data_IF_672551083487
#
_entry.id   IF_672551083487
#
_cell.length_a   1.000
_cell.length_b   1.000
_cell.length_c   1.000
_cell.angle_alpha   90.00
_cell.angle_beta   90.00
_cell.angle_gamma   90.00
#
_symmetry.space_group_name_H-M   'P 1'
#
loop_
_entity.id
_entity.type
_entity.pdbx_description
1 polymer ?
#
# COMPACT_ATOMS: atom_id res chain seq x y z
N UNK A 1 -100.24 6.14 -17.42
CA UNK A 1 -99.66 4.65 -17.85
C UNK A 1 -98.28 4.29 -18.26
N UNK A 2 -97.73 3.25 -17.69
CA UNK A 2 -96.29 2.64 -18.16
C UNK A 2 -95.41 3.91 -17.53
N UNK A 3 -94.56 2.70 -16.24
CA UNK A 3 -93.14 1.63 -16.82
C UNK A 3 -92.20 2.34 -16.82
N UNK A 4 -90.98 2.39 -15.84
CA UNK A 4 -90.41 1.75 -15.19
C UNK A 4 -89.09 1.54 -15.81
N UNK A 5 -88.05 1.55 -15.61
CA UNK A 5 -86.25 0.72 -15.55
C UNK A 5 -85.29 1.61 -15.42
N UNK A 6 -84.71 1.84 -14.06
CA UNK A 6 -83.68 0.70 -13.60
C UNK A 6 -82.29 0.85 -14.00
N UNK A 7 -81.23 1.45 -13.34
CA UNK A 7 -79.52 1.41 -12.96
C UNK A 7 -79.51 1.22 -14.28
N UNK A 8 -77.59 1.83 -14.05
CA UNK A 8 -76.62 1.47 -14.40
C UNK A 8 -74.90 2.79 -13.95
N UNK A 9 -74.60 1.76 -12.98
CA UNK A 9 -73.42 2.78 -12.02
C UNK A 9 -72.54 2.81 -13.12
N UNK A 10 -71.36 3.70 -13.08
CA UNK A 10 -70.47 3.71 -13.31
C UNK A 10 -68.90 4.67 -12.31
N UNK A 11 -68.73 3.77 -11.65
CA UNK A 11 -67.44 4.23 -10.48
C UNK A 11 -66.55 3.96 -11.30
N UNK A 12 -65.39 5.06 -11.95
CA UNK A 12 -64.25 5.35 -12.84
C UNK A 12 -62.91 4.82 -11.64
N UNK A 13 -62.65 3.61 -11.60
CA UNK A 13 -61.46 3.50 -10.84
C UNK A 13 -60.12 3.70 -11.46
N UNK A 14 -59.88 4.89 -10.75
CA UNK A 14 -58.49 5.14 -11.17
C UNK A 14 -57.46 4.52 -11.05
N UNK A 15 -57.01 3.53 -12.33
CA UNK A 15 -55.57 2.85 -12.34
C UNK A 15 -54.46 3.58 -12.53
N UNK A 16 -53.49 3.96 -11.67
CA UNK A 16 -52.14 4.35 -11.51
C UNK A 16 -51.63 3.23 -11.63
N UNK A 17 -50.91 3.19 -13.06
CA UNK A 17 -49.50 2.87 -13.71
C UNK A 17 -48.26 2.92 -12.88
N UNK A 18 -47.90 1.61 -12.15
CA UNK A 18 -46.99 2.01 -11.24
C UNK A 18 -45.72 1.41 -12.10
N UNK A 19 -45.31 2.20 -13.61
CA UNK A 19 -44.29 1.82 -13.93
C UNK A 19 -43.09 1.62 -13.29
N UNK A 20 -42.52 0.22 -13.56
CA UNK A 20 -41.20 0.30 -12.49
C UNK A 20 -40.19 0.41 -13.77
N UNK A 21 -39.77 1.59 -12.11
CA UNK A 21 -38.55 2.39 -13.11
C UNK A 21 -37.34 1.29 -12.31
N UNK A 22 -36.47 0.50 -13.33
CA UNK A 22 -35.34 0.32 -12.54
C UNK A 22 -34.70 1.17 -11.80
N UNK A 23 -34.09 0.79 -10.76
CA UNK A 23 -33.54 1.56 -9.56
C UNK A 23 -32.45 1.63 -10.16
N UNK A 24 -31.96 2.88 -10.82
CA UNK A 24 -30.56 3.09 -10.53
C UNK A 24 -30.41 3.88 -9.22
N UNK A 25 -29.85 2.60 -8.48
CA UNK A 25 -29.44 3.18 -7.24
C UNK A 25 -28.26 4.92 -7.04
N UNK A 26 -28.74 5.74 -6.73
CA UNK A 26 -27.78 6.87 -6.38
C UNK A 26 -26.97 6.54 -5.81
N UNK A 27 -25.74 6.79 -6.48
CA UNK A 27 -24.08 6.52 -6.42
C UNK A 27 -23.66 7.51 -4.92
N UNK A 28 -24.36 7.06 -3.84
CA UNK A 28 -23.59 8.22 -2.67
C UNK A 28 -22.65 7.69 -2.97
N UNK A 29 -21.71 9.30 -2.49
CA UNK A 29 -20.45 9.92 -2.37
C UNK A 29 -19.32 9.19 -1.82
N UNK A 30 -19.99 8.12 -0.11
CA UNK A 30 -19.19 7.45 0.58
C UNK A 30 -19.41 5.92 0.25
N UNK A 31 -19.15 5.48 -0.73
CA UNK A 31 -19.38 4.09 -1.03
C UNK A 31 -17.95 3.47 -1.57
N UNK A 32 -17.09 2.91 -0.64
CA UNK A 32 -15.72 2.53 -0.83
C UNK A 32 -14.79 2.10 -2.25
N UNK A 33 -14.81 2.90 -3.05
CA UNK A 33 -14.14 1.96 -3.73
C UNK A 33 -12.34 1.40 -3.55
N UNK A 34 -11.96 0.62 -4.29
CA UNK A 34 -10.68 0.28 -4.45
C UNK A 34 -10.19 1.01 -5.71
N UNK A 35 -8.57 1.23 -5.69
CA UNK A 35 -8.37 2.26 -6.42
C UNK A 35 -6.94 1.29 -7.04
N UNK A 36 -7.06 1.29 -8.75
CA UNK A 36 -5.52 0.82 -9.45
C UNK A 36 -5.31 1.71 -9.72
N UNK A 37 -3.58 1.51 -9.86
CA UNK A 37 -2.51 2.47 -10.00
C UNK A 37 -1.67 1.72 -10.92
N UNK A 38 -1.05 2.48 -12.21
CA UNK A 38 -0.05 1.94 -12.97
C UNK A 38 1.25 2.39 -12.74
N UNK A 39 1.88 1.95 -12.49
CA UNK A 39 3.68 2.73 -12.23
C UNK A 39 4.60 1.68 -12.75
N UNK A 40 5.80 2.32 -13.11
CA UNK A 40 6.98 1.90 -13.45
C UNK A 40 8.28 2.12 -12.52
N UNK A 41 9.00 1.69 -12.68
CA UNK A 41 10.41 1.89 -12.31
C UNK A 41 10.34 2.43 -10.61
N UNK A 42 9.82 1.24 -9.81
CA UNK A 42 9.35 1.23 -8.83
C UNK A 42 8.69 1.88 -7.95
N UNK A 43 7.55 2.50 -8.79
CA UNK A 43 6.90 3.49 -8.79
C UNK A 43 7.17 5.09 -8.68
N UNK A 44 8.03 5.26 -9.24
CA UNK A 44 8.33 6.74 -9.62
C UNK A 44 8.21 7.33 -10.69
N UNK A 45 7.42 6.45 -11.49
CA UNK A 45 7.01 7.18 -12.69
C UNK A 45 5.07 6.58 -12.49
N UNK A 46 4.41 7.15 -12.34
CA UNK A 46 2.68 6.85 -12.56
C UNK A 46 2.47 6.92 -14.18
N UNK A 47 2.18 6.01 -14.86
CA UNK A 47 1.65 5.70 -15.48
C UNK A 47 0.27 6.04 -16.17
N UNK A 48 -0.69 5.59 -14.48
CA UNK A 48 -2.20 5.67 -15.00
C UNK A 48 -2.69 5.34 -13.51
N UNK A 49 -3.70 6.13 -12.86
CA UNK A 49 -4.24 5.88 -11.46
C UNK A 49 -5.98 5.71 -12.39
N UNK A 50 -6.99 4.85 -11.64
CA UNK A 50 -8.45 4.60 -11.97
C UNK A 50 -9.11 4.62 -10.52
N UNK A 51 -10.01 4.76 -10.13
CA UNK A 51 -10.76 4.42 -9.12
C UNK A 51 -11.67 3.38 -9.50
N UNK A 52 -12.08 2.26 -8.65
CA UNK A 52 -12.64 1.12 -9.21
C UNK A 52 -14.08 0.74 -8.78
N UNK A 53 -14.97 1.00 -9.13
CA UNK A 53 -16.12 0.61 -8.56
C UNK A 53 -16.32 -0.60 -7.64
N UNK A 54 -17.14 0.15 -6.40
CA UNK A 54 -17.28 -1.28 -5.52
C UNK A 54 -17.76 -2.95 -6.30
N UNK A 55 -18.45 -3.15 -7.51
CA UNK A 55 -19.34 -4.07 -7.76
C UNK A 55 -17.91 -4.65 -8.68
N UNK A 56 -16.80 -3.94 -8.70
CA UNK A 56 -15.66 -4.83 -8.99
C UNK A 56 -14.71 -5.46 -7.86
N UNK A 57 -15.08 -4.85 -6.61
CA UNK A 57 -14.32 -5.19 -5.20
C UNK A 57 -14.49 -6.86 -5.17
N UNK A 58 -14.65 -8.11 -5.88
CA UNK A 58 -14.32 -9.26 -5.45
C UNK A 58 -12.90 -10.01 -6.10
N UNK A 59 -12.44 -9.27 -6.59
CA UNK A 59 -11.92 -9.42 -7.91
C UNK A 59 -10.31 -10.07 -7.40
N UNK A 60 -9.64 -10.54 -8.24
CA UNK A 60 -7.73 -9.99 -7.84
C UNK A 60 -7.78 -9.18 -8.68
N UNK A 61 -6.06 -8.82 -8.16
CA UNK A 61 -4.93 -7.85 -8.96
C UNK A 61 -5.41 -8.16 -10.58
N UNK A 62 -4.84 -8.89 -10.73
CA UNK A 62 -5.08 -9.34 -12.67
C UNK A 62 -6.38 -9.22 -13.13
N UNK A 63 -7.43 -10.10 -12.41
CA UNK A 63 -8.75 -9.96 -12.88
C UNK A 63 -9.43 -8.26 -13.08
N UNK A 64 -8.52 -7.69 -11.89
CA UNK A 64 -9.26 -6.17 -11.66
C UNK A 64 -8.16 -5.71 -12.71
N UNK A 65 -7.21 -5.30 -13.07
CA UNK A 65 -6.07 -5.12 -14.02
C UNK A 65 -6.77 -5.10 -15.48
N UNK A 66 -7.04 -7.03 -15.80
CA UNK A 66 -8.03 -6.47 -16.95
C UNK A 66 -9.30 -6.21 -17.35
N UNK A 67 -9.89 -6.12 -16.16
CA UNK A 67 -10.94 -5.12 -16.10
C UNK A 67 -11.26 -3.98 -16.83
N UNK A 68 -10.06 -2.98 -16.35
CA UNK A 68 -10.14 -1.44 -16.38
C UNK A 68 -9.00 -1.41 -17.49
N UNK A 69 -8.19 -2.26 -18.23
CA UNK A 69 -6.71 -2.24 -19.00
C UNK A 69 -6.97 -2.86 -19.97
N UNK A 70 -6.26 -2.68 -20.97
CA UNK A 70 -5.86 -3.51 -21.91
C UNK A 70 -4.99 -4.18 -21.38
N UNK A 71 -4.61 -5.54 -21.55
CA UNK A 71 -3.44 -6.43 -20.61
C UNK A 71 -2.98 -7.37 -21.72
N UNK A 72 -1.91 -7.78 -21.92
CA UNK A 72 -1.51 -9.05 -23.19
C UNK A 72 -0.53 -9.48 -21.92
N UNK A 73 -0.86 -11.11 -21.86
CA UNK A 73 -0.28 -12.26 -20.91
C UNK A 73 -0.32 -13.51 -21.41
N UNK A 74 0.56 -14.35 -20.63
CA UNK A 74 1.01 -15.52 -21.22
C UNK A 74 0.22 -16.44 -19.81
N UNK A 75 -0.35 -17.28 -19.42
CA UNK A 75 -0.48 -17.73 -18.23
C UNK A 75 -0.75 -16.51 -17.04
N UNK A 76 -0.84 -16.56 -15.92
CA UNK A 76 -1.00 -15.52 -15.04
C UNK A 76 0.48 -13.87 -15.30
N UNK A 77 1.03 -14.60 -16.42
CA UNK A 77 2.19 -13.32 -16.06
C UNK A 77 1.32 -12.55 -17.06
N UNK A 78 1.83 -10.96 -16.61
CA UNK A 78 1.53 -9.77 -17.73
C UNK A 78 2.56 -9.54 -18.23
N UNK A 79 2.63 -9.44 -19.67
CA UNK A 79 3.61 -9.01 -20.44
C UNK A 79 3.40 -7.12 -21.11
N UNK A 80 2.00 -7.18 -21.15
CA UNK A 80 2.11 -6.04 -21.12
C UNK A 80 0.94 -5.26 -20.52
N UNK A 81 0.78 -4.33 -20.82
CA UNK A 81 -0.43 -3.10 -19.99
C UNK A 81 -0.61 -1.63 -20.84
N UNK A 82 -1.57 -2.05 -21.54
CA UNK A 82 -2.25 -0.21 -21.80
C UNK A 82 -1.17 0.22 -23.46
N UNK A 83 -0.26 -1.49 -24.32
CA UNK A 83 0.95 -1.25 -24.65
C UNK A 83 2.12 -1.20 -24.23
N UNK A 84 3.09 -0.60 -22.78
CA UNK A 84 3.83 -0.60 -22.13
C UNK A 84 4.09 -2.20 -21.94
N UNK A 85 5.11 -2.82 -23.06
CA UNK A 85 5.46 -4.32 -22.64
C UNK A 85 6.97 -4.19 -21.88
N UNK A 86 6.81 -5.36 -21.28
CA UNK A 86 8.22 -5.73 -20.12
C UNK A 86 9.34 -5.83 -21.04
N UNK A 87 10.84 -5.29 -21.09
CA UNK A 87 11.60 -5.65 -21.53
C UNK A 87 12.41 -6.45 -21.11
N UNK A 88 13.44 -7.14 -21.94
CA UNK A 88 14.48 -8.02 -21.19
C UNK A 88 15.22 -7.34 -20.09
N UNK A 89 14.98 -8.75 -18.94
CA UNK A 89 15.03 -7.84 -17.41
C UNK A 89 14.01 -7.01 -16.97
N UNK A 90 12.81 -6.96 -17.11
CA UNK A 90 11.80 -6.24 -16.68
C UNK A 90 10.68 -7.27 -16.56
N UNK A 91 9.62 -6.85 -15.29
CA UNK A 91 8.50 -7.88 -15.09
C UNK A 91 7.61 -6.72 -14.43
N UNK A 92 6.39 -7.27 -14.74
CA UNK A 92 4.97 -6.73 -14.18
C UNK A 92 4.74 -7.52 -13.14
N UNK A 93 4.54 -6.82 -11.57
CA UNK A 93 4.29 -7.39 -10.80
C UNK A 93 3.28 -6.31 -10.35
N UNK A 94 2.51 -6.70 -8.66
CA UNK A 94 1.28 -6.30 -8.38
C UNK A 94 1.40 -6.19 -6.79
N UNK A 95 1.48 -5.39 -6.19
CA UNK A 95 1.48 -4.68 -4.92
C UNK A 95 -0.37 -4.89 -4.30
N UNK A 96 -0.93 -5.35 -3.06
CA UNK A 96 -2.23 -4.83 -2.68
C UNK A 96 -1.90 -4.23 -1.17
N UNK A 97 -2.40 -3.18 -0.84
CA UNK A 97 -2.06 -2.39 0.04
C UNK A 97 -0.70 -2.45 0.41
N UNK A 98 0.87 -2.56 -0.92
CA UNK A 98 1.91 -2.60 -0.45
C UNK A 98 1.49 -3.96 0.01
N UNK A 99 1.27 -4.77 -0.08
CA UNK A 99 2.24 -6.20 0.40
C UNK A 99 1.34 -7.04 -1.12
N UNK A 100 3.04 -7.64 -0.95
CA UNK A 100 3.49 -8.98 -2.58
C UNK A 100 2.41 -10.04 -2.43
N UNK A 101 0.88 -10.02 -2.78
CA UNK A 101 0.10 -10.98 -3.30
C UNK A 101 0.74 -11.99 -3.58
N UNK A 102 2.04 -12.89 -4.15
CA UNK A 102 2.28 -14.02 -4.39
C UNK A 102 2.84 -14.83 -3.17
N UNK A 103 2.87 -14.13 -1.90
CA UNK A 103 3.60 -14.40 -0.50
C UNK A 103 2.57 -15.11 0.29
N UNK A 104 1.52 -14.94 -0.27
CA UNK A 104 0.38 -15.80 0.86
C UNK A 104 -0.37 -14.40 1.55
N UNK A 105 -1.53 -15.14 1.86
CA UNK A 105 -2.01 -14.16 3.64
C UNK A 105 -1.31 -14.48 4.74
N UNK A 106 -0.55 -13.42 5.57
CA UNK A 106 0.08 -13.63 6.40
C UNK A 106 -0.18 -14.86 7.51
N UNK A 107 -1.75 -14.68 7.69
CA UNK A 107 -2.57 -15.55 8.27
C UNK A 107 -2.78 -17.17 7.66
N UNK A 108 -2.22 -17.31 6.72
CA UNK A 108 -2.49 -19.01 6.45
C UNK A 108 -1.42 -18.97 5.12
N UNK A 109 0.02 -19.05 6.10
CA UNK A 109 1.09 -19.73 5.41
C UNK A 109 0.95 -21.41 4.89
N UNK A 110 1.00 -21.17 3.19
CA UNK A 110 1.17 -22.81 2.99
C UNK A 110 -0.66 -23.50 2.06
N UNK A 111 -1.47 -22.29 2.33
CA UNK A 111 -2.24 -22.88 1.35
C UNK A 111 -2.36 -21.74 -0.07
N UNK A 112 -2.87 -22.74 -0.85
CA UNK A 112 -2.62 -21.81 -2.00
C UNK A 112 -3.37 -20.53 -2.07
N UNK A 113 -2.93 -19.64 -3.06
CA UNK A 113 -3.26 -18.52 -3.15
C UNK A 113 -5.11 -18.11 -4.14
N UNK A 114 -6.10 -19.29 -4.51
CA UNK A 114 -6.73 -19.04 -4.76
C UNK A 114 -7.74 -18.20 -4.17
N UNK A 115 -7.35 -18.48 -2.60
CA UNK A 115 -8.18 -17.55 -1.70
C UNK A 115 -8.17 -16.01 -1.51
N UNK A 116 -7.37 -15.54 -1.74
CA UNK A 116 -6.43 -14.77 -1.47
C UNK A 116 -6.75 -13.16 -2.62
N UNK A 117 -7.08 -13.26 -3.31
CA UNK A 117 -7.29 -12.71 -4.42
C UNK A 117 -8.91 -12.22 -4.50
N UNK A 118 -9.33 -12.09 -3.70
CA UNK A 118 -10.70 -11.00 -3.25
C UNK A 118 -10.26 -9.56 -2.80
N UNK A 119 -10.02 -8.64 -3.68
CA UNK A 119 -9.69 -7.27 -2.77
C UNK A 119 -10.99 -6.60 -2.46
N UNK A 120 -10.77 -5.76 -1.35
CA UNK A 120 -11.81 -5.40 -0.59
C UNK A 120 -12.16 -4.29 -1.07
N UNK A 121 -13.40 -3.36 -0.68
CA UNK A 121 -13.34 -1.99 -0.70
C UNK A 121 -12.34 -1.12 0.58
N UNK A 122 -11.97 -0.26 -0.40
CA UNK A 122 -11.21 0.63 -0.06
C UNK A 122 -9.30 0.08 -0.24
N UNK A 123 -8.91 -0.87 -0.65
CA UNK A 123 -7.52 -1.92 -1.22
C UNK A 123 -7.30 -0.52 -2.25
N UNK A 124 -5.59 -0.67 -2.11
CA UNK A 124 -5.09 0.27 -3.46
C UNK A 124 -4.38 -1.32 -3.95
N UNK A 125 -4.58 -1.05 -5.13
CA UNK A 125 -3.63 -2.20 -6.24
C UNK A 125 -2.83 -1.32 -6.94
N UNK A 126 -1.26 -1.69 -6.70
CA UNK A 126 -0.67 -1.38 -7.25
C UNK A 126 -0.09 -2.22 -8.24
N UNK A 127 0.02 -2.38 -9.73
CA UNK A 127 0.82 -2.81 -10.71
C UNK A 127 2.03 -2.34 -11.08
N UNK A 128 3.30 -2.58 -10.85
CA UNK A 128 4.56 -1.89 -11.32
C UNK A 128 5.48 -2.79 -12.28
N UNK A 129 5.74 -1.94 -13.20
CA UNK A 129 7.07 -2.54 -14.58
C UNK A 129 8.37 -1.98 -13.65
N UNK A 130 8.80 -3.23 -13.41
CA UNK A 130 9.90 -3.01 -12.43
C UNK A 130 11.33 -4.02 -13.19
N UNK A 131 12.73 -3.75 -12.56
CA UNK A 131 13.49 -5.00 -13.16
C UNK A 131 12.74 -6.06 -11.98
N UNK A 132 13.62 -7.36 -13.13
CA UNK A 132 12.95 -8.67 -12.48
C UNK A 132 14.57 -9.31 -11.33
N UNK A 133 13.88 -10.30 -10.55
CA UNK A 133 14.67 -10.71 -9.38
C UNK A 133 14.68 -9.80 -8.32
N UNK A 134 13.72 -8.62 -8.12
CA UNK A 134 13.79 -8.11 -7.07
C UNK A 134 12.42 -8.61 -6.16
N UNK A 135 12.72 -8.81 -5.02
CA UNK A 135 11.50 -9.07 -3.98
C UNK A 135 11.01 -7.93 -3.21
N UNK A 136 10.04 -7.35 -3.47
CA UNK A 136 9.60 -6.57 -2.32
C UNK A 136 8.45 -7.07 -1.79
N UNK A 137 8.84 -7.82 -0.71
CA UNK A 137 7.78 -8.35 0.06
C UNK A 137 6.08 -7.45 0.32
N UNK A 138 6.95 -5.99 0.71
CA UNK A 138 6.05 -4.81 1.33
C UNK A 138 6.92 -3.71 0.86
N UNK A 139 5.77 -2.49 0.61
CA UNK A 139 6.66 -1.58 0.16
C UNK A 139 5.91 -0.48 1.21
N UNK A 140 5.88 1.38 1.27
CA UNK A 140 5.51 2.23 1.62
C UNK A 140 4.21 2.92 0.99
N UNK A 141 4.17 2.28 -0.44
CA UNK A 141 3.34 2.71 -1.16
C UNK A 141 2.18 3.33 -0.82
N UNK A 142 1.00 1.96 -0.13
CA UNK A 142 -0.26 2.26 -0.15
C UNK A 142 -0.18 2.99 0.92
N UNK A 143 -0.03 3.21 1.93
CA UNK A 143 -0.15 3.94 3.18
C UNK A 143 -1.03 4.84 3.39
N UNK A 144 -1.98 4.86 4.51
CA UNK A 144 -2.09 3.65 5.34
C UNK A 144 -2.45 2.82 5.34
N UNK A 145 -2.95 2.15 3.95
CA UNK A 145 -4.00 1.32 3.58
C UNK A 145 -3.73 -0.35 4.86
N UNK A 146 -2.24 -1.13 4.48
CA UNK A 146 -1.84 -2.16 5.74
C UNK A 146 -2.06 -1.74 6.85
N UNK A 147 -1.99 -0.38 7.21
CA UNK A 147 -2.31 -0.31 8.63
C UNK A 147 -3.53 -0.13 9.31
N UNK A 148 -4.16 0.26 8.43
CA UNK A 148 -5.73 1.36 8.67
C UNK A 148 -6.52 -0.12 8.28
N UNK A 149 -6.53 -0.68 7.18
CA UNK A 149 -7.34 -1.53 6.37
C UNK A 149 -6.95 -2.95 6.87
N UNK A 150 -5.87 -3.02 6.15
CA UNK A 150 -4.94 -4.58 6.62
C UNK A 150 -4.43 -5.01 5.08
N UNK A 151 -5.44 -6.63 4.95
CA UNK A 151 -4.84 -6.99 4.12
C UNK A 151 -5.95 -8.58 3.84
N UNK A 152 -6.99 -8.71 2.58
CA UNK A 152 -7.79 -9.57 2.10
C UNK A 152 -8.93 -9.52 3.15
N UNK A 153 -9.45 -8.33 3.15
CA UNK A 153 -10.15 -8.16 4.19
C UNK A 153 -10.73 -7.90 5.46
N UNK A 154 -9.03 -8.16 6.02
CA UNK A 154 -8.49 -8.03 7.94
C UNK A 154 -7.76 -7.45 8.58
N UNK A 155 -8.28 -6.68 8.79
CA UNK A 155 -7.25 -5.76 9.44
C UNK A 155 -6.90 -6.27 10.59
N UNK A 156 -5.35 -6.15 10.78
CA UNK A 156 -4.74 -5.57 11.84
C UNK A 156 -3.96 -5.51 12.46
N UNK A 157 -4.61 -5.32 14.14
CA UNK A 157 -4.25 -4.92 15.17
C UNK A 157 -2.00 -4.02 14.71
N UNK A 158 -2.21 -2.55 15.44
CA UNK A 158 -1.11 -2.32 14.69
C UNK A 158 -0.51 -2.31 16.15
N UNK A 159 0.65 -2.91 16.51
CA UNK A 159 1.37 -2.06 17.72
C UNK A 159 2.61 -1.53 17.55
N UNK A 160 2.45 -0.27 18.01
CA UNK A 160 3.70 0.86 17.66
C UNK A 160 4.83 0.86 19.00
N UNK A 161 5.89 0.63 18.31
CA UNK A 161 7.19 0.17 19.47
C UNK A 161 8.13 0.94 19.36
N UNK A 162 8.45 1.51 20.37
CA UNK A 162 9.13 2.79 20.32
C UNK A 162 10.64 1.91 21.18
N UNK A 163 11.70 2.34 21.43
CA UNK A 163 13.32 2.74 22.37
C UNK A 163 12.77 3.29 23.62
N UNK A 164 12.40 4.76 23.09
CA UNK A 164 12.07 5.49 24.26
C UNK A 164 10.46 6.30 24.29
N UNK A 165 9.67 5.89 24.62
CA UNK A 165 8.24 6.55 24.38
C UNK A 165 7.70 7.75 24.74
N UNK A 166 9.14 8.64 25.56
CA UNK A 166 8.74 9.53 25.58
C UNK A 166 9.55 11.47 24.63
N UNK A 167 10.18 10.07 24.04
CA UNK A 167 11.15 10.68 22.41
C UNK A 167 10.22 11.39 21.57
N UNK A 168 10.32 12.43 21.19
CA UNK A 168 9.59 12.99 20.43
C UNK A 168 9.19 12.28 18.48
N UNK A 169 9.95 11.59 18.09
CA UNK A 169 10.43 10.92 17.38
C UNK A 169 9.01 9.87 17.27
N UNK A 170 8.74 9.13 18.26
CA UNK A 170 7.58 8.65 18.77
C UNK A 170 6.48 9.34 18.46
N UNK A 171 6.23 9.70 19.60
CA UNK A 171 5.21 10.58 19.63
C UNK A 171 4.46 11.31 18.05
N UNK A 172 5.25 12.16 17.39
CA UNK A 172 5.56 11.85 16.01
C UNK A 172 4.51 11.51 15.24
N UNK A 173 5.01 9.99 15.20
CA UNK A 173 4.95 8.59 14.58
C UNK A 173 3.37 8.04 15.46
N UNK A 174 3.01 8.03 16.78
CA UNK A 174 2.05 7.83 17.35
C UNK A 174 0.79 8.98 15.95
N UNK A 175 1.13 9.90 16.13
CA UNK A 175 0.21 11.07 15.93
C UNK A 175 -0.23 11.08 14.23
N UNK A 176 1.17 10.85 13.60
CA UNK A 176 1.02 10.54 12.50
C UNK A 176 -0.06 9.59 12.28
N UNK A 177 -0.07 8.57 12.86
CA UNK A 177 -0.76 6.72 12.25
C UNK A 177 -2.24 7.14 12.93
N UNK A 178 -2.79 8.07 14.19
CA UNK A 178 -4.06 8.32 14.50
C UNK A 178 -4.82 9.62 13.92
N UNK A 179 -4.10 10.25 13.50
CA UNK A 179 -4.48 11.41 12.12
C UNK A 179 -4.95 10.42 10.96
N UNK A 180 -4.28 9.61 10.81
CA UNK A 180 -4.73 8.47 9.38
C UNK A 180 -5.93 7.47 10.40
N UNK A 181 -6.32 7.68 11.34
CA UNK A 181 -7.44 6.87 11.65
C UNK A 181 -7.04 5.11 12.06
N UNK A 182 -5.94 4.93 12.19
CA UNK A 182 -5.01 4.02 12.64
C UNK A 182 -4.54 3.45 14.10
N UNK A 183 -5.37 2.99 14.83
CA UNK A 183 -5.34 2.58 16.04
C UNK A 183 -3.88 2.05 16.22
N UNK A 184 -3.41 2.60 17.24
CA UNK A 184 -1.89 2.01 17.87
C UNK A 184 -2.14 1.54 19.14
N UNK A 185 -1.75 0.42 19.41
CA UNK A 185 -1.19 0.18 20.85
C UNK A 185 0.48 0.11 20.90
N UNK A 186 0.80 0.79 22.38
CA UNK A 186 1.98 0.75 22.89
C UNK A 186 2.52 0.32 22.61
N UNK A 187 4.02 -1.16 22.54
CA UNK A 187 4.67 -2.55 22.55
C UNK A 187 5.71 -2.63 23.41
N UNK A 188 6.28 -2.84 23.85
CA UNK A 188 7.82 -3.35 24.30
C UNK A 188 8.29 -3.65 22.70
N UNK A 189 9.48 -2.70 22.55
CA UNK A 189 10.66 -3.06 21.69
C UNK A 189 11.12 -4.54 21.22
N UNK A 190 11.29 -5.04 19.97
CA UNK A 190 11.75 -6.34 20.00
C UNK A 190 10.62 -7.65 20.34
N UNK A 191 9.48 -7.17 20.79
CA UNK A 191 8.46 -8.76 21.29
C UNK A 191 8.43 -8.95 20.06
N UNK A 192 8.23 -10.15 19.85
CA UNK A 192 7.70 -10.65 18.81
C UNK A 192 6.76 -10.92 17.91
N UNK A 193 6.67 -10.27 16.64
CA UNK A 193 5.27 -10.35 15.93
C UNK A 193 5.02 -11.45 15.85
N UNK A 194 4.05 -11.47 15.11
CA UNK A 194 3.09 -13.15 14.75
C UNK A 194 2.57 -12.54 13.44
N UNK A 195 1.90 -13.81 12.49
CA UNK A 195 1.04 -13.34 11.15
C UNK A 195 -0.31 -12.58 11.12
N UNK A 196 -0.64 -12.58 12.14
CA UNK A 196 -2.09 -11.28 12.42
C UNK A 196 -1.78 -9.91 13.02
N UNK A 197 -0.31 -9.34 13.82
CA UNK A 197 0.31 -7.77 14.32
C UNK A 197 0.90 -7.42 13.51
N UNK A 198 0.49 -6.37 12.68
CA UNK A 198 1.30 -5.31 11.79
C UNK A 198 2.24 -4.33 13.28
N UNK A 199 3.47 -4.44 12.82
CA UNK A 199 4.34 -3.93 13.69
C UNK A 199 5.07 -2.32 12.70
N UNK A 200 4.89 -1.03 13.63
CA UNK A 200 5.72 0.00 13.43
C UNK A 200 6.80 0.99 14.56
N UNK A 201 8.13 0.07 13.81
CA UNK A 201 9.27 0.32 15.08
C UNK A 201 9.84 1.42 14.84
N UNK A 202 9.75 2.59 16.20
CA UNK A 202 10.06 3.55 15.87
C UNK A 202 12.13 3.94 16.74
N UNK A 203 12.99 3.34 16.21
CA UNK A 203 13.74 3.77 16.98
C UNK A 203 15.36 3.68 16.31
N UNK A 204 16.49 4.62 16.73
CA UNK A 204 17.62 4.53 16.25
C UNK A 204 18.02 3.52 15.52
N UNK A 205 18.79 3.05 14.40
CA UNK A 205 19.21 2.09 13.56
C UNK A 205 20.32 1.19 14.65
N UNK A 206 20.65 1.78 15.83
CA UNK A 206 21.52 0.70 16.71
C UNK A 206 20.62 -0.20 17.66
N UNK A 207 19.71 0.26 17.51
CA UNK A 207 18.89 -0.26 18.75
C UNK A 207 18.14 -1.07 18.14
N UNK A 208 17.43 -0.91 16.44
CA UNK A 208 16.19 -1.22 15.94
C UNK A 208 17.34 -2.76 14.75
N UNK A 209 18.44 -2.78 14.62
CA UNK A 209 19.05 -3.37 14.10
C UNK A 209 19.45 -4.88 15.39
N UNK A 210 18.49 -5.52 16.46
CA UNK A 210 18.49 -5.82 17.48
C UNK A 210 17.32 -6.97 16.99
N UNK A 211 16.50 -5.79 16.21
CA UNK A 211 14.96 -6.62 16.16
C UNK A 211 14.98 -7.79 14.92
N UNK A 212 14.74 -9.11 15.64
CA UNK A 212 14.47 -10.19 14.33
C UNK A 212 13.88 -9.61 12.31
N UNK A 213 12.59 -8.81 13.05
CA UNK A 213 12.16 -8.62 11.61
C UNK A 213 12.81 -7.67 11.23
N UNK A 214 13.80 -6.68 11.20
CA UNK A 214 14.51 -5.74 10.66
C UNK A 214 15.66 -6.36 10.30
N UNK A 215 16.24 -7.41 10.40
CA UNK A 215 17.51 -8.13 10.09
C UNK A 215 17.51 -8.29 8.30
N UNK A 216 16.41 -8.41 7.79
CA UNK A 216 16.91 -8.32 6.43
C UNK A 216 17.59 -7.00 6.10
N UNK A 217 17.17 -5.76 6.66
CA UNK A 217 17.60 -4.53 6.26
C UNK A 217 19.08 -4.46 6.24
N UNK A 218 19.62 -5.51 6.86
CA UNK A 218 21.67 -5.53 6.63
C UNK A 218 21.45 -6.46 4.96
N UNK A 219 20.91 -6.48 4.87
CA UNK A 219 21.00 -7.90 3.77
C UNK A 219 20.65 -7.02 2.54
N UNK A 220 20.82 -8.23 1.13
CA UNK A 220 20.47 -7.67 0.01
C UNK A 220 19.23 -6.89 -0.02
N UNK A 221 19.32 -5.15 -0.38
CA UNK A 221 18.26 -4.48 -0.48
C UNK A 221 17.12 -5.20 -1.93
N UNK A 222 17.76 -5.70 -2.58
CA UNK A 222 16.79 -6.26 -3.79
C UNK A 222 16.13 -7.71 -3.08
N UNK A 223 15.79 -8.16 -2.02
CA UNK A 223 15.08 -8.84 -1.30
C UNK A 223 14.04 -8.29 -0.45
N UNK A 224 14.42 -7.07 0.18
CA UNK A 224 13.37 -6.16 1.01
C UNK A 224 12.68 -5.27 -0.17
N UNK A 225 13.49 -5.04 -1.07
CA UNK A 225 12.82 -3.79 -2.04
C UNK A 225 12.45 -2.65 -1.04
N UNK A 226 13.64 -2.15 0.12
CA UNK A 226 14.04 -1.00 0.62
C UNK A 226 14.75 0.22 0.49
N UNK A 227 15.83 -0.37 -0.78
CA UNK A 227 16.99 0.16 -1.39
C UNK A 227 17.81 1.18 -0.60
N UNK A 228 17.76 0.66 0.57
CA UNK A 228 18.94 1.30 1.37
C UNK A 228 19.63 0.45 2.37
N UNK A 229 20.83 0.59 2.93
CA UNK A 229 21.51 -0.43 3.69
C UNK A 229 22.45 0.78 5.23
N UNK A 230 22.31 -0.07 6.03
CA UNK A 230 23.74 0.67 7.01
C UNK A 230 24.51 -0.30 6.73
N UNK A 231 25.41 1.11 7.10
CA UNK A 231 27.48 0.49 6.87
C UNK A 231 28.21 0.78 8.31
N UNK A 232 29.22 0.52 8.52
CA UNK A 232 29.98 0.74 9.44
C UNK A 232 29.16 0.54 10.79
N UNK A 233 28.99 -0.77 10.94
CA UNK A 233 28.37 -1.60 12.18
C UNK A 233 27.05 -0.19 12.46
N UNK A 234 26.60 0.03 11.41
CA UNK A 234 25.35 0.82 11.57
C UNK A 234 25.38 2.50 11.58
N UNK A 235 26.77 2.76 11.68
CA UNK A 235 26.70 4.37 12.01
C UNK A 235 26.48 5.45 10.65
N UNK A 236 26.50 4.11 9.34
CA UNK A 236 25.95 5.48 8.27
C UNK A 236 24.89 4.82 7.32
N UNK A 237 24.24 5.83 6.95
CA UNK A 237 23.31 4.94 5.70
C UNK A 237 23.90 5.36 4.47
N UNK A 238 23.19 4.59 3.71
CA UNK A 238 23.27 4.58 2.73
C UNK A 238 21.90 4.34 1.65
N UNK A 239 22.08 5.20 0.70
CA UNK A 239 21.09 4.75 -0.74
C UNK A 239 21.45 4.53 -1.72
N UNK A 240 20.53 3.10 -1.90
CA UNK A 240 20.57 2.59 -3.44
C UNK A 240 19.93 3.45 -4.35
N UNK A 241 20.03 3.17 -5.81
CA UNK A 241 19.54 2.95 -6.49
C UNK A 241 19.13 1.73 -7.48
N UNK A 242 18.40 1.34 -8.58
CA UNK A 242 17.99 -0.35 -8.24
C UNK A 242 18.44 -0.98 -9.29
N UNK A 243 19.76 -0.93 -9.48
CA UNK A 243 21.07 -1.38 -9.96
C UNK A 243 21.82 -1.74 -8.62
N UNK A 244 21.43 -1.15 -7.25
CA UNK A 244 22.10 -1.41 -6.18
C UNK A 244 23.50 -0.78 -5.96
N UNK A 245 23.50 0.91 -7.28
CA UNK A 245 24.88 1.37 -6.65
C UNK A 245 24.29 2.07 -5.24
N UNK A 246 25.41 2.53 -4.19
CA UNK A 246 25.18 3.54 -3.35
C UNK A 246 25.64 4.87 -3.43
N UNK A 247 24.68 5.73 -2.84
CA UNK A 247 25.50 6.94 -2.38
C UNK A 247 25.32 6.74 -0.94
N UNK A 248 25.93 7.51 -0.52
CA UNK A 248 26.20 8.25 0.87
C UNK A 248 25.02 8.82 1.25
N UNK A 249 23.96 8.83 2.56
CA UNK A 249 23.12 9.69 2.73
C UNK A 249 23.96 10.76 3.58
N UNK A 250 23.17 12.04 3.75
CA UNK A 250 23.52 12.81 4.37
C UNK A 250 23.18 12.69 6.25
N UNK A 251 24.30 13.26 7.04
CA UNK A 251 23.76 13.30 8.09
C UNK A 251 22.28 14.00 8.83
N UNK A 252 21.45 13.21 9.90
CA UNK A 252 20.08 13.79 10.24
C UNK A 252 19.20 12.82 8.34
N UNK A 253 19.48 12.38 8.20
CA UNK A 253 18.40 11.48 7.11
C UNK A 253 17.87 10.01 8.06
N UNK A 254 16.72 9.96 7.66
CA UNK A 254 16.03 8.97 8.07
C UNK A 254 15.33 8.23 7.21
N UNK A 255 14.80 6.53 7.26
CA UNK A 255 14.40 5.89 6.72
C UNK A 255 13.29 5.70 6.91
N UNK A 256 12.19 5.52 6.25
CA UNK A 256 10.97 4.67 6.60
C UNK A 256 10.86 3.24 5.10
N UNK A 257 10.79 1.99 5.38
CA UNK A 257 10.77 1.09 4.73
C UNK A 257 9.58 0.00 6.18
N UNK A 258 8.96 -1.01 4.94
CA UNK A 258 7.75 -1.91 4.92
C UNK A 258 8.44 -3.03 4.89
N UNK A 259 8.52 -3.49 5.81
CA UNK A 259 9.31 -5.33 5.94
C UNK A 259 8.46 -6.47 5.57
N UNK A 260 8.24 -7.55 4.92
CA UNK A 260 7.40 -8.68 5.54
C UNK A 260 8.48 -10.35 5.58
N UNK A 261 8.96 -10.14 7.00
CA UNK A 261 9.26 -11.45 7.08
C UNK A 261 8.51 -13.01 6.98
N UNK A 262 8.91 -13.49 5.55
CA UNK A 262 8.52 -14.54 5.34
C UNK A 262 6.82 -14.65 5.37
N UNK A 263 6.27 -15.00 5.91
CA UNK A 263 4.51 -14.48 6.02
C UNK A 263 4.43 -13.85 6.95
N UNK A 264 4.72 -13.36 7.74
CA UNK A 264 4.16 -12.48 8.40
C UNK A 264 3.41 -11.08 8.12
N UNK A 265 2.55 -10.72 9.05
CA UNK A 265 1.82 -9.38 9.30
C UNK A 265 3.68 -8.28 8.68
N UNK A 266 3.09 -6.89 8.40
CA UNK A 266 4.10 -6.38 8.15
C UNK A 266 4.42 -5.49 8.96
N UNK A 267 5.74 -5.40 8.92
CA UNK A 267 6.79 -4.55 9.82
C UNK A 267 7.13 -3.29 9.14
N UNK A 268 7.00 -2.12 9.83
CA UNK A 268 7.39 -0.67 9.62
C UNK A 268 8.51 -0.18 9.99
N UNK A 269 9.70 -0.29 9.57
CA UNK A 269 11.00 0.61 10.10
C UNK A 269 10.75 2.24 9.90
N UNK A 270 10.72 2.41 11.10
CA UNK A 270 10.94 4.16 11.05
C UNK A 270 11.81 4.50 11.74
N UNK A 271 13.28 5.02 11.03
CA UNK A 271 14.66 5.04 11.85
C UNK A 271 15.80 5.18 10.90
N UNK A 272 16.81 5.87 11.58
CA UNK A 272 17.59 6.50 11.80
C UNK A 272 18.88 6.16 12.25
N UNK A 273 20.30 6.79 11.87
CA UNK A 273 21.36 7.36 12.88
C UNK A 273 21.78 7.49 13.61
N UNK A 274 20.87 8.44 13.50
CA UNK A 274 20.93 9.74 14.64
C UNK A 274 19.31 9.98 15.13
N UNK A 275 19.01 11.54 16.09
CA UNK A 275 17.79 11.30 16.20
C UNK A 275 17.47 12.33 15.24
N UNK A 276 18.09 13.29 14.53
CA UNK A 276 16.67 14.07 13.20
C UNK A 276 16.94 13.08 12.31
N UNK A 277 17.39 12.35 11.89
CA UNK A 277 16.84 11.60 10.85
C UNK A 277 16.05 10.60 11.66
N UNK A 278 16.28 10.31 12.69
CA UNK A 278 14.87 9.33 13.73
C UNK A 278 13.40 9.67 13.37
N UNK A 279 13.47 11.25 13.56
CA UNK A 279 12.44 12.18 13.86
C UNK A 279 11.85 12.79 12.35
N UNK A 280 12.83 12.73 11.70
CA UNK A 280 12.74 13.45 9.74
C UNK A 280 11.87 11.86 9.31
N UNK A 281 12.11 10.54 9.48
CA UNK A 281 11.91 9.57 9.30
C UNK A 281 10.41 9.73 9.91
N UNK A 282 9.90 9.51 11.16
CA UNK A 282 8.75 9.64 11.83
C UNK A 282 7.72 10.92 11.20
N UNK A 283 8.18 12.16 10.77
CA UNK A 283 7.22 12.95 10.50
C UNK A 283 7.03 12.74 8.68
N UNK A 284 7.88 12.25 8.12
CA UNK A 284 7.60 11.32 6.78
C UNK A 284 6.43 10.26 6.94
N UNK A 285 5.92 9.96 7.98
CA UNK A 285 4.72 9.04 7.62
C UNK A 285 3.52 9.81 7.06
N UNK A 286 3.14 10.21 6.00
CA UNK A 286 2.36 10.73 5.48
C UNK A 286 1.99 9.97 4.00
N UNK A 287 0.56 9.82 3.68
CA UNK A 287 0.07 9.61 2.68
C UNK A 287 0.91 10.14 1.47
N UNK A 288 0.68 11.11 1.18
CA UNK A 288 1.49 12.53 0.08
C UNK A 288 3.03 11.93 0.00
N UNK A 289 3.57 11.38 1.13
CA UNK A 289 5.26 11.57 1.12
C UNK A 289 5.82 9.78 0.74
N UNK A 290 4.21 9.26 1.16
CA UNK A 290 4.75 7.40 0.80
C UNK A 290 4.02 7.17 -0.43
N UNK A 291 3.56 7.83 -1.19
CA UNK A 291 2.12 7.65 -2.06
C UNK A 291 3.23 7.21 -3.40
N UNK A 292 3.12 5.89 -3.88
CA UNK A 292 3.91 4.90 -4.67
C UNK A 292 4.78 4.44 -4.83
N UNK A 293 5.56 4.66 -3.07
CA UNK A 293 7.33 4.41 -3.19
C UNK A 293 7.07 2.89 -2.16
N UNK A 294 8.51 2.56 -2.50
CA UNK A 294 9.21 0.99 -1.87
C UNK A 294 9.87 1.44 -0.83
N UNK A 295 10.24 2.21 -0.60
CA UNK A 295 10.77 3.06 0.75
C UNK A 295 11.28 4.19 0.21
N UNK A 296 11.18 5.22 1.33
CA UNK A 296 11.57 6.48 1.82
C UNK A 296 12.66 7.39 2.16
N UNK A 297 13.82 7.54 1.89
CA UNK A 297 14.42 8.48 2.62
C UNK A 297 14.31 9.39 3.28
N UNK A 298 14.18 10.21 3.86
CA UNK A 298 14.08 11.68 4.64
C UNK A 298 15.13 12.36 4.89
N UNK A 299 15.73 12.61 4.23
CA UNK A 299 16.88 13.53 4.32
C UNK A 299 16.56 15.10 4.23
N UNK A 300 17.89 15.80 5.03
CA UNK A 300 17.58 17.43 5.37
C UNK A 300 16.99 17.71 3.78
N UNK A 301 15.78 18.35 4.21
CA UNK A 301 15.53 19.64 3.38
C UNK A 301 14.23 18.54 2.42
N UNK A 302 14.85 17.20 2.01
CA UNK A 302 13.69 17.11 1.31
C UNK A 302 13.73 14.98 1.18
N UNK A 303 12.09 14.91 0.94
CA UNK A 303 11.93 13.46 0.77
C UNK A 303 12.69 12.62 -0.71
N UNK A 304 13.17 11.51 -0.56
CA UNK A 304 13.84 10.90 -1.51
C UNK A 304 13.03 9.57 -1.99
N UNK A 305 12.48 8.51 -2.44
CA UNK A 305 12.01 7.66 -2.84
C UNK A 305 13.08 6.88 -3.26
N UNK A 306 13.13 5.88 -2.73
CA UNK A 306 13.83 4.71 -3.13
C UNK A 306 13.44 3.82 -3.66
N UNK A 307 14.49 3.05 -4.62
CA UNK A 307 15.46 3.42 -5.30
C UNK A 307 15.40 4.62 -5.79
N UNK A 308 16.90 5.07 -5.26
CA UNK A 308 17.29 6.37 -6.21
C UNK A 308 17.12 6.32 -8.09
N UNK A 309 16.77 7.57 -8.52
CA UNK A 309 17.06 7.56 -9.75
C UNK A 309 16.01 7.05 -10.62
N UNK A 310 15.15 6.10 -10.19
CA UNK A 310 13.59 6.13 -10.49
C UNK A 310 13.29 7.34 -11.05
N UNK A 311 12.69 7.40 -12.18
CA UNK A 311 11.85 8.93 -12.63
C UNK A 311 10.72 9.58 -11.73
N UNK A 312 10.67 10.21 -11.05
CA UNK A 312 10.43 11.02 -10.12
C UNK A 312 9.70 11.93 -10.75
N UNK A 313 8.69 11.51 -11.34
CA UNK A 313 7.94 12.75 -12.38
C UNK A 313 8.11 14.05 -12.04
N UNK A 314 9.46 15.10 -12.42
CA UNK A 314 9.24 16.30 -12.56
C UNK A 314 7.91 16.96 -13.04
N UNK A 315 6.94 17.42 -12.16
CA UNK A 315 6.24 18.02 -11.69
C UNK A 315 5.35 17.72 -10.71
N UNK A 316 5.05 18.70 -9.89
CA UNK A 316 4.79 20.06 -9.79
C UNK A 316 5.57 21.39 -9.03
N UNK A 317 6.28 22.25 -9.82
CA UNK A 317 6.39 23.41 -9.33
C UNK A 317 5.77 24.24 -10.79
N UNK A 318 4.89 25.40 -10.36
CA UNK A 318 4.67 26.64 -11.00
C UNK A 318 4.36 26.49 -12.28
N UNK A 319 3.01 26.46 -12.76
CA UNK A 319 2.60 27.87 -13.39
C UNK A 319 1.03 27.55 -13.90
#
# INVERSE_FOLDING_TARGET
MCRLRARLAAVAAASILALGGCAVGERGPDDPSASLIVTRDFGAERLDEVEVPRAAAHRDALALLASTRRVEREGPRVLAVDGVRAGPGEEWRSLVNGLDPALGPPFAPGREPKVLGTLAPGDIVQWDLRATGVRAPATVGAFPEPLLSGFAGRRFPVRLECEDTEAPACSIARERLEARGVPVSLGILGTQGGPTLARVVVAPWSVARRISALLPLEGDPRRTGAYARFVDEGRRLELLDAEGRASPAPQGTGLVAALRPGTDAPTWAVTGVDSAGLEAAARSLDERALRDRYALAATPGRLRALPLGGSAGAGQSAR
#
